data_IF_706945778036
#
_entry.id   IF_706945778036
#
_cell.length_a   1.000
_cell.length_b   1.000
_cell.length_c   1.000
_cell.angle_alpha   90.00
_cell.angle_beta   90.00
_cell.angle_gamma   90.00
#
_symmetry.space_group_name_H-M   'P 1'
#
loop_
_entity.id
_entity.type
_entity.pdbx_description
1 polymer ?
#
# COMPACT_ATOMS: atom_id res chain seq x y z
N UNK A 1 -24.01 23.86 23.69
CA UNK A 1 -25.24 22.77 23.22
C UNK A 1 -24.29 21.47 22.69
N UNK A 2 -24.86 20.35 23.69
CA UNK A 2 -25.01 18.92 23.50
C UNK A 2 -23.71 18.29 22.72
N UNK A 3 -22.33 18.08 22.93
CA UNK A 3 -21.52 16.89 22.63
C UNK A 3 -22.19 15.79 22.71
N UNK A 4 -21.81 15.26 21.23
CA UNK A 4 -22.29 14.04 21.57
C UNK A 4 -21.01 13.18 21.82
N UNK A 5 -21.12 12.30 23.05
CA UNK A 5 -19.64 11.54 23.84
C UNK A 5 -19.92 10.27 22.65
N UNK A 6 -19.52 10.02 22.10
CA UNK A 6 -18.99 8.91 21.65
C UNK A 6 -18.01 7.91 22.46
N UNK A 7 -18.89 7.04 22.99
CA UNK A 7 -18.02 6.07 23.37
C UNK A 7 -17.46 4.71 23.31
N UNK A 8 -16.28 4.80 23.07
CA UNK A 8 -15.04 3.66 22.43
C UNK A 8 -15.44 2.95 23.74
N UNK A 9 -16.35 1.75 22.81
CA UNK A 9 -16.25 0.60 23.93
C UNK A 9 -14.83 -0.15 23.26
N UNK A 10 -13.94 -0.12 24.37
CA UNK A 10 -12.98 -0.91 24.41
C UNK A 10 -13.75 -2.29 24.76
N UNK A 11 -13.43 -3.29 24.17
CA UNK A 11 -14.55 -4.77 24.36
C UNK A 11 -12.74 -5.28 25.14
N UNK A 12 -12.76 -4.91 26.32
CA UNK A 12 -11.78 -5.98 27.38
C UNK A 12 -11.97 -7.43 26.93
N UNK A 13 -11.35 -7.83 26.03
CA UNK A 13 -11.53 -9.83 26.14
C UNK A 13 -10.89 -9.80 26.98
N UNK A 14 -10.99 -10.04 28.16
CA UNK A 14 -10.38 -10.44 29.53
C UNK A 14 -10.65 -11.87 29.12
N UNK A 15 -8.71 -12.34 28.68
CA UNK A 15 -8.83 -13.43 28.93
C UNK A 15 -8.35 -13.80 29.94
N UNK A 16 -9.15 -14.88 30.43
CA UNK A 16 -9.35 -15.28 32.13
C UNK A 16 -7.75 -16.09 31.91
N UNK A 17 -6.88 -15.57 32.00
CA UNK A 17 -5.52 -16.41 32.37
C UNK A 17 -5.68 -17.26 33.55
N UNK A 18 -6.55 -18.15 33.49
CA UNK A 18 -6.45 -19.28 34.65
C UNK A 18 -5.05 -19.76 34.83
N UNK A 19 -4.08 -19.24 35.21
CA UNK A 19 -3.02 -19.56 35.62
C UNK A 19 -3.09 -20.96 36.65
N UNK A 20 -3.67 -22.09 36.20
CA UNK A 20 -2.87 -23.49 36.95
C UNK A 20 -1.93 -23.50 36.94
N UNK A 21 -0.91 -22.77 38.08
CA UNK A 21 0.31 -23.31 38.56
C UNK A 21 0.19 -25.02 38.58
N UNK A 22 1.35 -25.26 37.74
CA UNK A 22 1.69 -26.49 37.62
C UNK A 22 1.62 -27.33 39.15
N UNK A 23 0.25 -27.57 39.37
CA UNK A 23 0.68 -28.75 40.05
C UNK A 23 1.10 -29.78 39.90
N UNK A 24 2.64 -30.47 40.24
CA UNK A 24 2.96 -31.94 40.34
C UNK A 24 2.04 -32.41 41.22
N UNK A 25 1.05 -32.56 40.57
CA UNK A 25 -0.34 -33.38 41.51
C UNK A 25 0.32 -34.81 41.12
N UNK A 26 0.85 -35.56 42.03
CA UNK A 26 1.04 -36.63 41.91
C UNK A 26 -0.20 -37.46 43.32
N UNK A 27 -1.40 -37.11 42.08
CA UNK A 27 -2.83 -37.79 42.54
C UNK A 27 -2.73 -38.44 41.25
N UNK A 28 -3.27 -39.14 42.24
CA UNK A 28 -3.73 -40.88 41.50
C UNK A 28 -3.52 -41.28 40.66
N UNK A 29 -2.89 -42.42 39.99
CA UNK A 29 -2.15 -42.74 38.51
C UNK A 29 -3.77 -42.90 37.68
N UNK A 30 -4.91 -42.88 37.95
CA UNK A 30 -6.40 -43.03 37.35
C UNK A 30 -6.51 -42.34 36.28
N UNK A 31 -6.09 -41.29 35.58
CA UNK A 31 -6.53 -40.43 34.50
C UNK A 31 -5.48 -40.26 33.78
N UNK A 32 -4.15 -40.96 33.92
CA UNK A 32 -3.49 -41.19 33.03
C UNK A 32 -3.41 -42.38 32.23
N UNK A 33 -3.79 -44.04 33.50
CA UNK A 33 -3.99 -45.18 33.13
C UNK A 33 -4.85 -45.79 33.00
N UNK A 34 -5.35 -46.87 32.70
CA UNK A 34 -6.16 -48.12 32.14
C UNK A 34 -5.69 -48.88 32.70
N UNK A 35 -6.10 -50.07 33.41
CA UNK A 35 -6.56 -51.09 33.70
C UNK A 35 -6.51 -52.13 32.49
N UNK A 36 -5.52 -52.77 32.01
CA UNK A 36 -5.64 -53.96 31.13
C UNK A 36 -6.48 -54.93 31.25
N UNK A 37 -7.76 -54.88 30.50
CA UNK A 37 -8.43 -56.11 30.94
C UNK A 37 -7.77 -57.74 30.49
N UNK A 38 -8.00 -58.48 31.19
CA UNK A 38 -7.32 -59.90 31.30
C UNK A 38 -6.26 -60.13 30.96
N UNK A 39 -5.10 -59.02 32.05
CA UNK A 39 -3.60 -59.10 32.44
C UNK A 39 -3.55 -59.13 33.80
N UNK A 40 -4.91 -59.30 34.15
CA UNK A 40 -4.68 -59.14 35.66
C UNK A 40 -4.51 -60.61 36.23
N UNK A 41 -3.55 -61.31 36.88
CA UNK A 41 -3.01 -62.23 37.21
C UNK A 41 -2.57 -62.43 39.04
N UNK A 42 -2.99 -63.65 40.03
CA UNK A 42 -2.64 -64.07 41.09
C UNK A 42 -1.77 -65.08 40.91
N UNK A 43 -0.79 -64.99 41.20
CA UNK A 43 -0.01 -66.35 41.29
C UNK A 43 1.25 -66.36 42.76
N UNK A 44 0.85 -67.55 43.80
CA UNK A 44 0.28 -67.53 44.77
C UNK A 44 0.21 -66.50 45.55
N UNK A 45 1.47 -65.86 46.47
CA UNK A 45 0.48 -64.72 47.15
C UNK A 45 1.35 -63.36 46.49
N UNK A 46 0.91 -63.67 45.20
CA UNK A 46 1.31 -61.78 45.01
C UNK A 46 0.20 -61.92 43.76
N UNK A 47 -0.06 -60.82 43.63
CA UNK A 47 -1.19 -60.54 42.60
C UNK A 47 -0.36 -59.36 41.52
N UNK A 48 -0.59 -59.47 40.35
CA UNK A 48 0.00 -58.51 39.52
C UNK A 48 -1.18 -57.87 38.60
N UNK A 49 -1.05 -56.78 38.74
CA UNK A 49 -2.17 -55.31 37.83
C UNK A 49 -1.38 -55.19 36.79
N UNK A 50 -1.95 -55.03 35.56
CA UNK A 50 -1.12 -54.37 34.66
C UNK A 50 -1.66 -53.29 33.61
N UNK A 51 -1.12 -51.89 33.80
CA UNK A 51 -1.53 -50.92 32.90
C UNK A 51 -1.72 -50.20 31.78
N UNK A 52 -1.85 -49.68 31.15
CA UNK A 52 -1.55 -48.84 29.63
C UNK A 52 -1.63 -47.35 30.19
N UNK A 53 -0.99 -46.51 29.31
CA UNK A 53 -1.33 -45.13 29.14
C UNK A 53 -2.53 -45.01 28.40
N UNK A 54 -3.67 -44.78 28.82
CA UNK A 54 -4.97 -44.17 28.34
C UNK A 54 -4.82 -44.16 26.82
N UNK A 55 -5.15 -44.81 25.86
CA UNK A 55 -5.08 -44.51 24.21
C UNK A 55 -3.91 -45.04 23.74
N UNK A 56 -2.90 -45.33 24.38
CA UNK A 56 -1.10 -45.36 23.49
C UNK A 56 -0.77 -46.11 23.09
N UNK A 57 -1.91 -47.72 23.80
CA UNK A 57 -1.55 -48.77 23.57
C UNK A 57 -1.67 -49.44 24.30
N UNK A 58 -1.94 -51.23 23.63
CA UNK A 58 -2.29 -52.40 24.43
C UNK A 58 -0.90 -53.35 25.08
N UNK A 59 -1.53 -54.02 25.95
CA UNK A 59 -0.46 -55.33 26.55
C UNK A 59 -0.79 -56.65 26.45
N UNK A 60 -0.35 -57.28 25.69
CA UNK A 60 -0.28 -59.12 25.77
C UNK A 60 0.54 -59.66 26.74
N UNK A 61 0.15 -61.02 27.32
CA UNK A 61 0.72 -61.89 27.79
C UNK A 61 1.64 -62.82 27.04
N UNK A 62 2.80 -62.13 26.77
CA UNK A 62 3.13 -63.70 25.91
C UNK A 62 4.02 -64.55 26.30
N UNK A 63 4.61 -64.63 27.76
CA UNK A 63 5.13 -65.83 28.15
C UNK A 63 4.73 -66.31 29.67
N UNK A 64 4.39 -67.13 30.22
CA UNK A 64 3.87 -67.85 31.42
C UNK A 64 4.62 -69.25 32.17
N UNK A 65 5.24 -68.91 33.01
CA UNK A 65 5.08 -70.74 33.31
C UNK A 65 3.86 -71.13 34.18
N UNK A 66 3.95 -72.21 34.72
CA UNK A 66 2.79 -73.03 35.02
C UNK A 66 2.88 -72.40 36.90
N UNK A 67 1.81 -73.14 37.47
CA UNK A 67 2.12 -72.35 38.57
C UNK A 67 2.67 -73.39 39.33
N UNK A 68 2.75 -74.62 39.20
CA UNK A 68 3.40 -75.45 40.15
C UNK A 68 5.25 -75.22 40.00
N UNK A 69 5.25 -74.59 38.89
CA UNK A 69 6.82 -73.97 38.61
C UNK A 69 7.51 -72.98 39.51
N UNK A 70 6.11 -72.35 39.72
CA UNK A 70 6.14 -71.34 40.60
C UNK A 70 6.58 -71.15 41.89
N UNK A 71 5.63 -72.27 42.72
CA UNK A 71 6.13 -73.06 44.17
C UNK A 71 7.23 -73.55 44.38
N UNK A 72 8.15 -73.62 43.33
CA UNK A 72 9.10 -74.87 43.46
C UNK A 72 10.05 -73.58 42.98
N UNK A 73 10.04 -72.09 42.68
CA UNK A 73 11.01 -71.19 43.20
C UNK A 73 11.34 -70.59 41.94
N UNK A 74 10.63 -70.88 40.91
CA UNK A 74 10.93 -70.04 39.56
C UNK A 74 10.04 -70.03 38.84
N UNK A 75 9.16 -68.94 38.69
CA UNK A 75 7.96 -68.82 38.33
C UNK A 75 7.97 -67.08 37.48
N UNK A 76 7.47 -67.20 36.40
CA UNK A 76 7.82 -65.70 35.08
C UNK A 76 6.18 -65.45 34.57
N UNK A 77 6.00 -64.24 34.49
CA UNK A 77 4.87 -63.25 33.82
C UNK A 77 5.68 -62.76 32.66
N UNK A 78 5.80 -62.82 31.43
CA UNK A 78 6.27 -62.05 30.13
C UNK A 78 4.93 -61.23 29.83
N UNK A 79 5.37 -59.53 29.55
CA UNK A 79 4.11 -58.90 29.31
C UNK A 79 4.64 -57.81 28.10
N UNK A 80 4.31 -58.12 26.62
CA UNK A 80 4.65 -56.99 25.79
C UNK A 80 3.83 -55.69 25.77
N UNK A 81 4.17 -54.72 25.52
CA UNK A 81 3.55 -53.37 25.48
C UNK A 81 3.21 -53.32 23.37
N UNK A 82 1.94 -52.96 23.34
CA UNK A 82 2.40 -53.05 21.78
C UNK A 82 0.95 -51.06 21.28
N UNK A 83 2.48 -50.60 20.80
CA UNK A 83 2.34 -49.39 20.07
C UNK A 83 1.36 -49.29 19.21
N UNK A 84 0.49 -47.90 19.79
CA UNK A 84 -0.43 -47.50 18.62
C UNK A 84 0.14 -46.50 17.58
N UNK A 85 -0.51 -46.31 16.53
CA UNK A 85 0.00 -45.31 15.53
C UNK A 85 0.18 -44.03 15.98
N UNK A 86 1.04 -42.78 16.07
CA UNK A 86 1.20 -41.54 16.51
C UNK A 86 1.25 -41.33 17.91
N UNK A 87 1.75 -42.66 18.68
CA UNK A 87 2.07 -42.63 19.82
C UNK A 87 3.55 -42.99 20.08
N UNK A 88 3.93 -42.98 21.26
CA UNK A 88 6.19 -43.11 21.41
C UNK A 88 5.74 -43.76 22.57
N UNK A 89 6.72 -45.36 22.38
CA UNK A 89 6.96 -45.74 23.75
C UNK A 89 7.89 -45.30 24.61
N UNK A 90 7.40 -45.21 26.29
CA UNK A 90 8.43 -44.71 26.96
C UNK A 90 8.92 -45.40 28.29
N UNK A 91 8.80 -46.84 28.30
CA UNK A 91 8.95 -47.90 28.79
C UNK A 91 8.41 -48.39 29.80
N UNK A 92 8.60 -48.94 30.74
CA UNK A 92 8.25 -49.65 31.72
C UNK A 92 8.01 -49.47 32.93
N UNK A 93 7.32 -48.80 33.57
CA UNK A 93 7.17 -48.23 35.30
C UNK A 93 6.09 -49.10 36.18
N UNK A 94 7.13 -49.63 37.28
CA UNK A 94 6.46 -50.61 38.17
C UNK A 94 6.00 -49.89 39.94
N UNK A 95 5.07 -50.42 40.69
CA UNK A 95 4.88 -50.31 42.16
C UNK A 95 5.13 -51.40 42.76
N UNK A 96 5.63 -51.45 43.76
CA UNK A 96 5.32 -52.91 44.87
C UNK A 96 4.49 -52.41 45.98
N UNK A 97 3.55 -52.88 46.37
CA UNK A 97 2.49 -52.44 47.49
C UNK A 97 2.23 -53.72 48.30
N UNK A 98 2.48 -53.66 50.00
CA UNK A 98 1.94 -54.22 50.64
C UNK A 98 1.11 -53.59 51.66
N UNK A 99 -0.07 -54.84 51.06
CA UNK A 99 -1.30 -53.93 52.00
C UNK A 99 -1.85 -52.63 51.70
N UNK A 100 -1.71 -52.14 50.46
CA UNK A 100 -2.21 -51.16 49.80
C UNK A 100 -1.10 -49.89 50.15
N UNK A 101 0.04 -49.91 50.92
CA UNK A 101 0.99 -48.93 50.89
C UNK A 101 2.17 -49.42 49.70
N UNK A 102 2.65 -48.04 49.48
CA UNK A 102 3.80 -47.89 48.40
C UNK A 102 5.37 -48.18 49.37
N UNK A 103 5.69 -49.42 48.32
CA UNK A 103 6.97 -49.58 49.47
C UNK A 103 8.26 -49.16 48.84
N UNK A 104 7.76 -48.03 47.56
CA UNK A 104 8.95 -47.36 46.31
C UNK A 104 9.53 -48.81 45.65
N UNK A 105 11.10 -48.98 45.33
CA UNK A 105 11.51 -49.52 44.52
C UNK A 105 13.03 -50.18 45.37
N UNK A 106 12.23 -50.87 46.66
CA UNK A 106 12.67 -51.46 47.04
C UNK A 106 13.08 -52.77 46.95
N UNK A 107 14.57 -53.23 46.47
CA UNK A 107 14.85 -54.81 46.13
C UNK A 107 15.19 -55.43 47.33
N UNK A 108 15.00 -55.07 48.47
CA UNK A 108 15.08 -55.57 49.49
C UNK A 108 14.62 -56.89 49.93
N UNK A 109 15.05 -57.66 51.01
CA UNK A 109 14.36 -58.94 51.03
C UNK A 109 13.07 -58.52 52.05
N UNK A 110 12.25 -58.43 51.92
CA UNK A 110 11.54 -58.39 52.75
C UNK A 110 10.58 -59.77 52.95
N UNK A 111 10.83 -60.04 54.41
CA UNK A 111 10.09 -61.52 54.61
C UNK A 111 11.16 -62.73 54.07
N UNK A 112 12.37 -62.42 53.24
CA UNK A 112 12.71 -63.93 53.38
C UNK A 112 12.53 -64.12 51.33
N UNK A 113 11.36 -63.57 51.09
CA UNK A 113 11.39 -63.51 49.46
C UNK A 113 11.33 -62.61 48.39
N UNK A 114 12.31 -63.06 47.65
CA UNK A 114 13.05 -61.70 47.00
C UNK A 114 12.26 -62.35 45.47
N UNK A 115 11.81 -60.97 45.10
CA UNK A 115 11.62 -60.84 43.60
C UNK A 115 12.20 -60.12 42.83
N UNK A 116 13.03 -60.64 41.51
CA UNK A 116 14.13 -60.57 40.89
C UNK A 116 12.92 -59.24 39.68
N UNK A 117 13.60 -58.77 39.07
CA UNK A 117 12.89 -58.44 37.80
C UNK A 117 14.25 -58.34 37.18
N UNK A 118 13.87 -59.23 35.81
CA UNK A 118 15.12 -59.67 34.67
C UNK A 118 15.59 -57.98 34.54
N UNK A 119 16.87 -58.02 34.19
CA UNK A 119 17.73 -56.83 34.38
C UNK A 119 17.58 -55.78 32.95
N UNK A 120 16.19 -56.38 32.12
CA UNK A 120 15.86 -55.19 30.99
C UNK A 120 14.91 -53.92 31.15
N UNK A 121 15.58 -53.17 32.27
CA UNK A 121 14.66 -52.33 32.55
C UNK A 121 14.22 -51.75 34.00
N UNK A 122 14.38 -51.97 34.89
CA UNK A 122 13.40 -52.13 35.49
C UNK A 122 14.24 -50.72 36.84
N UNK A 123 14.88 -49.89 36.32
CA UNK A 123 14.75 -48.06 37.01
C UNK A 123 14.08 -47.43 36.64
N UNK A 124 12.88 -47.40 37.39
CA UNK A 124 11.64 -46.46 37.56
C UNK A 124 12.47 -45.28 37.25
N UNK A 125 13.94 -44.48 37.09
CA UNK A 125 14.23 -43.29 37.18
C UNK A 125 14.68 -43.27 35.53
N UNK A 126 14.84 -44.07 34.72
CA UNK A 126 15.80 -44.26 33.57
C UNK A 126 14.13 -44.34 32.70
N UNK A 127 14.07 -44.01 31.73
CA UNK A 127 12.83 -44.59 30.53
C UNK A 127 14.08 -45.56 29.82
N UNK A 128 13.65 -47.05 29.17
CA UNK A 128 14.61 -47.90 28.98
C UNK A 128 14.47 -47.60 27.14
N UNK A 129 15.40 -46.78 26.48
CA UNK A 129 15.41 -46.44 25.16
C UNK A 129 15.87 -47.76 24.52
N UNK A 130 15.18 -49.16 24.82
CA UNK A 130 15.52 -49.87 23.99
C UNK A 130 14.14 -50.42 23.42
N UNK A 131 14.38 -51.16 22.27
CA UNK A 131 13.48 -52.03 21.48
C UNK A 131 12.42 -52.45 22.00
N UNK A 132 12.75 -53.50 22.68
CA UNK A 132 12.38 -54.45 23.95
C UNK A 132 11.24 -53.80 24.50
N UNK A 133 10.20 -53.83 24.14
CA UNK A 133 8.54 -53.85 24.92
C UNK A 133 7.90 -54.59 25.81
N UNK A 134 9.13 -55.53 26.20
CA UNK A 134 8.91 -56.85 26.93
C UNK A 134 9.11 -56.37 28.42
N UNK A 135 8.52 -57.05 29.30
CA UNK A 135 8.87 -57.15 30.72
C UNK A 135 8.48 -58.63 31.03
N UNK A 136 9.41 -59.02 32.67
CA UNK A 136 9.50 -59.85 32.70
C UNK A 136 9.33 -59.99 34.35
N UNK A 137 8.31 -60.40 35.16
CA UNK A 137 7.88 -60.22 36.37
C UNK A 137 8.66 -61.92 37.10
N UNK A 138 9.47 -62.21 37.78
CA UNK A 138 10.48 -63.55 38.31
C UNK A 138 10.29 -63.43 39.86
N UNK A 139 9.24 -64.34 40.09
CA UNK A 139 9.65 -64.39 41.55
C UNK A 139 10.78 -65.55 42.11
N UNK A 140 11.62 -65.31 42.99
CA UNK A 140 12.96 -66.20 43.07
C UNK A 140 12.45 -66.34 45.04
N UNK A 141 11.68 -67.58 44.93
CA UNK A 141 12.31 -68.04 46.68
C UNK A 141 12.99 -68.65 47.04
N UNK A 142 13.63 -68.57 48.07
CA UNK A 142 14.53 -69.80 48.95
C UNK A 142 13.39 -70.68 49.52
N UNK A 143 14.22 -71.94 49.46
CA UNK A 143 13.71 -72.61 50.00
C UNK A 143 12.91 -72.80 51.66
N UNK A 144 11.73 -72.82 52.47
CA UNK A 144 11.47 -72.72 53.38
C UNK A 144 11.04 -71.41 53.65
N UNK A 145 10.79 -70.17 53.13
CA UNK A 145 10.26 -68.99 53.29
C UNK A 145 8.86 -69.34 53.66
N UNK A 146 8.10 -68.68 54.25
CA UNK A 146 6.24 -68.72 54.82
C UNK A 146 6.59 -66.67 54.40
N UNK A 147 5.58 -67.09 53.21
CA UNK A 147 4.93 -65.24 53.25
C UNK A 147 3.75 -65.23 53.85
N UNK A 148 4.58 -64.08 54.51
CA UNK A 148 2.59 -64.01 55.53
C UNK A 148 2.07 -62.96 54.98
N UNK A 149 2.31 -62.38 53.76
CA UNK A 149 1.82 -61.05 53.38
C UNK A 149 1.70 -61.07 51.78
N UNK A 150 0.52 -61.12 51.60
CA UNK A 150 0.40 -60.56 50.04
C UNK A 150 0.76 -59.17 49.66
N UNK A 151 1.80 -59.54 48.64
CA UNK A 151 2.15 -57.98 47.32
C UNK A 151 1.30 -57.88 46.01
N UNK A 152 1.17 -56.79 45.93
CA UNK A 152 0.73 -56.66 44.41
C UNK A 152 1.49 -55.71 44.14
N UNK A 153 1.41 -56.06 42.52
CA UNK A 153 2.59 -55.39 41.73
C UNK A 153 1.38 -54.35 40.48
N UNK A 154 2.11 -53.39 40.78
CA UNK A 154 1.26 -52.93 39.76
C UNK A 154 2.59 -52.42 38.54
N UNK A 155 2.54 -52.79 37.26
CA UNK A 155 2.96 -52.79 36.29
C UNK A 155 2.29 -51.50 35.35
N UNK A 156 3.23 -50.78 35.01
CA UNK A 156 2.34 -49.63 33.74
C UNK A 156 3.48 -49.52 32.88
N UNK A 157 2.61 -49.66 31.68
CA UNK A 157 3.48 -49.11 30.16
C UNK A 157 2.81 -47.80 29.49
N UNK A 158 4.10 -47.17 29.57
CA UNK A 158 4.05 -45.66 29.23
C UNK A 158 4.14 -45.77 28.02
N UNK A 159 3.08 -44.93 27.49
CA UNK A 159 3.27 -43.91 26.01
C UNK A 159 3.11 -42.61 26.07
N UNK A 160 3.53 -41.77 25.37
CA UNK A 160 3.21 -40.53 25.14
C UNK A 160 2.79 -40.25 23.96
N UNK A 161 2.13 -39.35 23.57
CA UNK A 161 1.20 -38.70 22.33
C UNK A 161 2.17 -37.87 21.49
N UNK A 162 1.85 -37.97 20.08
CA UNK A 162 2.54 -36.65 19.13
C UNK A 162 2.01 -35.70 18.86
N UNK A 163 2.77 -34.96 18.15
CA UNK A 163 1.78 -33.64 17.46
C UNK A 163 2.84 -33.53 16.44
N UNK A 164 1.68 -33.38 15.16
CA UNK A 164 2.36 -33.60 13.48
C UNK A 164 1.75 -32.26 13.46
N UNK A 165 3.09 -31.58 13.25
CA UNK A 165 2.87 -30.16 12.61
C UNK A 165 3.07 -29.87 10.68
N UNK A 166 2.49 -29.63 10.33
CA UNK A 166 2.74 -28.86 8.59
C UNK A 166 2.48 -27.87 7.99
N UNK A 167 3.21 -27.29 7.34
CA UNK A 167 3.02 -25.91 6.92
C UNK A 167 2.52 -25.61 5.36
N UNK A 168 2.00 -24.93 4.43
CA UNK A 168 1.88 -24.70 3.14
C UNK A 168 2.98 -24.14 2.92
N UNK A 169 3.15 -23.82 1.65
CA UNK A 169 4.20 -22.17 1.26
C UNK A 169 3.54 -21.50 1.22
N UNK A 170 4.60 -20.16 1.74
CA UNK A 170 4.63 -18.74 1.88
C UNK A 170 4.91 -18.88 3.63
N UNK A 171 5.21 -19.45 4.67
CA UNK A 171 5.55 -19.19 5.99
C UNK A 171 6.23 -20.27 6.59
N UNK A 172 6.08 -20.28 7.82
CA UNK A 172 6.70 -21.67 8.57
C UNK A 172 5.84 -21.90 9.65
N UNK A 173 6.10 -22.97 10.05
CA UNK A 173 5.39 -23.48 11.61
C UNK A 173 6.78 -23.60 12.74
N UNK A 174 6.99 -23.43 14.09
CA UNK A 174 7.79 -24.20 14.70
C UNK A 174 7.85 -25.65 14.73
N UNK A 175 8.33 -26.54 15.21
CA UNK A 175 8.74 -28.13 15.37
C UNK A 175 7.94 -28.63 14.08
N UNK A 176 8.01 -28.19 13.15
CA UNK A 176 7.20 -29.00 11.69
C UNK A 176 7.81 -30.83 12.15
N UNK A 177 6.99 -31.44 11.38
CA UNK A 177 6.74 -32.94 11.48
C UNK A 177 5.92 -33.39 12.59
N UNK A 178 6.47 -34.64 13.18
CA UNK A 178 5.80 -35.59 14.30
C UNK A 178 6.87 -35.19 14.97
N UNK A 179 6.78 -34.75 16.70
CA UNK A 179 6.96 -34.41 18.10
C UNK A 179 6.20 -35.05 18.93
N UNK A 180 6.84 -35.49 19.77
CA UNK A 180 6.85 -36.43 21.06
C UNK A 180 6.31 -34.97 21.88
N UNK A 181 5.12 -35.27 22.80
CA UNK A 181 4.91 -34.45 24.23
C UNK A 181 4.78 -35.24 24.99
N UNK A 182 4.54 -35.15 25.90
CA UNK A 182 4.92 -35.93 27.27
C UNK A 182 3.22 -36.17 28.14
N UNK A 183 2.66 -37.24 28.18
CA UNK A 183 1.22 -37.48 28.68
C UNK A 183 0.80 -36.10 29.49
N UNK A 184 -0.49 -35.46 29.11
CA UNK A 184 -0.87 -34.58 29.80
C UNK A 184 -0.09 -33.28 29.74
N UNK A 185 1.06 -32.79 28.96
CA UNK A 185 1.99 -32.18 29.25
C UNK A 185 1.47 -31.25 27.66
N UNK A 186 1.89 -29.59 27.86
CA UNK A 186 1.74 -28.46 26.89
C UNK A 186 3.11 -28.48 25.58
N UNK A 187 2.33 -27.89 24.66
CA UNK A 187 2.64 -27.70 23.65
C UNK A 187 2.58 -26.39 22.86
N UNK A 188 3.33 -25.83 22.46
CA UNK A 188 3.16 -24.33 21.47
C UNK A 188 3.67 -24.43 20.25
N UNK A 189 2.93 -23.72 19.53
CA UNK A 189 3.57 -24.07 18.04
C UNK A 189 3.35 -22.46 17.21
N UNK A 190 4.10 -21.88 16.80
CA UNK A 190 4.30 -20.45 16.81
C UNK A 190 4.39 -20.99 15.09
N UNK A 191 3.12 -20.11 14.00
CA UNK A 191 3.21 -19.77 12.84
C UNK A 191 3.75 -18.42 12.21
N UNK A 192 4.67 -18.63 11.71
CA UNK A 192 5.15 -16.86 10.83
C UNK A 192 5.18 -17.29 9.46
N UNK A 193 4.07 -16.21 9.06
CA UNK A 193 4.20 -15.77 7.21
C UNK A 193 5.34 -14.82 6.89
N UNK A 194 5.26 -15.68 5.76
CA UNK A 194 7.05 -14.87 5.35
C UNK A 194 6.22 -13.43 4.24
N UNK A 195 7.27 -12.60 4.17
CA UNK A 195 7.08 -10.81 3.90
C UNK A 195 6.01 -10.80 2.86
N UNK A 196 5.24 -9.99 2.85
CA UNK A 196 3.70 -9.66 2.24
C UNK A 196 3.35 -11.09 2.21
N UNK A 197 2.77 -12.04 2.59
CA UNK A 197 2.01 -12.91 3.04
C UNK A 197 1.42 -12.68 4.44
N UNK A 198 0.03 -13.56 4.87
CA UNK A 198 -0.60 -13.22 5.78
C UNK A 198 -1.14 -15.18 6.16
N UNK A 199 -1.44 -15.55 6.80
CA UNK A 199 -2.05 -16.88 7.31
C UNK A 199 -3.08 -16.74 6.49
N UNK A 200 -3.50 -17.72 6.08
CA UNK A 200 -5.12 -18.06 5.26
C UNK A 200 -5.63 -19.22 6.19
N UNK A 201 -5.33 -19.68 6.50
CA UNK A 201 -5.79 -20.92 7.02
C UNK A 201 -4.97 -21.66 8.22
N UNK A 202 -5.61 -21.78 9.38
CA UNK A 202 -4.97 -22.45 10.48
C UNK A 202 -5.77 -23.87 11.24
N UNK A 203 -5.19 -24.82 11.28
CA UNK A 203 -6.49 -26.05 11.29
C UNK A 203 -5.99 -27.12 12.39
N UNK A 204 -6.35 -27.62 13.46
CA UNK A 204 -6.11 -28.07 14.41
C UNK A 204 -7.30 -29.25 14.34
N UNK A 205 -6.54 -30.99 14.57
CA UNK A 205 -7.18 -31.77 14.19
C UNK A 205 -8.38 -31.72 13.01
N UNK A 206 -8.62 -31.11 12.08
CA UNK A 206 -9.17 -30.65 11.31
C UNK A 206 -10.52 -29.60 11.42
N UNK A 207 -10.50 -29.25 12.56
CA UNK A 207 -11.06 -28.05 12.89
C UNK A 207 -10.25 -26.71 12.47
N UNK A 208 -10.78 -25.54 11.99
CA UNK A 208 -10.25 -24.20 11.60
C UNK A 208 -10.19 -23.35 13.20
N UNK A 209 -8.95 -22.44 13.29
CA UNK A 209 -8.50 -21.83 14.19
C UNK A 209 -9.13 -20.16 13.85
N UNK A 210 -9.94 -19.82 14.05
CA UNK A 210 -10.58 -18.33 13.39
C UNK A 210 -9.34 -17.49 13.59
N UNK A 211 -9.08 -17.36 14.68
CA UNK A 211 -8.21 -16.52 15.32
C UNK A 211 -6.66 -15.85 14.52
N UNK A 212 -6.73 -17.14 13.63
CA UNK A 212 -5.28 -16.92 13.17
C UNK A 212 -5.09 -16.28 11.56
N UNK A 213 -6.84 -16.37 11.02
CA UNK A 213 -6.56 -15.87 9.68
C UNK A 213 -6.31 -14.79 9.46
N UNK A 214 -5.61 -14.33 8.74
CA UNK A 214 -5.16 -12.37 8.36
C UNK A 214 -3.95 -12.05 9.44
N UNK A 215 -3.34 -13.07 10.09
CA UNK A 215 -2.43 -12.25 10.72
C UNK A 215 -1.02 -13.17 10.23
N UNK A 216 0.25 -12.34 10.65
CA UNK A 216 1.43 -12.45 10.08
C UNK A 216 2.31 -13.59 10.90
N UNK A 217 1.61 -13.37 12.43
CA UNK A 217 2.11 -14.50 13.32
C UNK A 217 0.96 -14.56 14.22
N UNK A 218 0.90 -16.34 14.46
CA UNK A 218 0.01 -16.64 15.54
C UNK A 218 0.72 -17.67 16.33
N UNK A 219 0.58 -17.56 17.55
CA UNK A 219 0.85 -19.22 18.22
C UNK A 219 -0.49 -19.82 19.18
N UNK A 220 -0.44 -20.93 18.54
CA UNK A 220 -1.46 -21.83 18.74
C UNK A 220 -0.69 -22.71 20.34
N UNK A 221 -1.69 -23.10 21.21
CA UNK A 221 -0.99 -23.50 22.20
C UNK A 221 -1.97 -25.05 22.92
N UNK A 222 -1.42 -26.26 22.72
CA UNK A 222 -1.59 -27.27 22.74
C UNK A 222 -1.91 -27.51 24.37
N UNK A 223 -2.74 -27.60 25.48
CA UNK A 223 -2.80 -27.63 26.99
C UNK A 223 -3.74 -29.10 27.14
N UNK A 224 -3.09 -29.98 28.23
CA UNK A 224 -2.65 -31.20 28.70
C UNK A 224 -3.25 -32.21 27.61
N UNK A 225 -2.06 -32.31 26.75
CA UNK A 225 -2.14 -33.51 25.88
C UNK A 225 -2.28 -34.68 26.29
N UNK A 226 -3.47 -35.39 25.79
CA UNK A 226 -3.72 -36.52 26.31
C UNK A 226 -4.07 -37.85 25.21
N UNK A 227 -3.88 -37.12 24.07
CA UNK A 227 -4.22 -37.60 22.79
C UNK A 227 -3.04 -37.16 21.37
N UNK A 228 -2.59 -38.06 20.22
CA UNK A 228 -2.23 -37.73 19.26
C UNK A 228 -3.28 -36.28 18.47
N UNK A 229 -2.49 -35.67 18.48
CA UNK A 229 -2.81 -33.89 17.25
C UNK A 229 -2.62 -33.47 15.78
N UNK A 230 -3.14 -33.14 15.26
CA UNK A 230 -2.47 -32.10 13.78
C UNK A 230 -2.77 -30.60 13.66
N UNK A 231 -1.48 -30.27 13.33
CA UNK A 231 -2.02 -28.91 13.20
C UNK A 231 -1.41 -28.44 11.48
N UNK A 232 -1.87 -27.54 11.04
CA UNK A 232 -1.67 -27.48 9.65
C UNK A 232 -2.14 -25.81 9.57
N UNK A 233 -1.27 -25.65 8.43
CA UNK A 233 -1.44 -23.77 8.59
C UNK A 233 -1.24 -23.76 6.82
N UNK A 234 -2.15 -22.48 6.09
CA UNK A 234 -1.78 -22.45 4.69
C UNK A 234 -1.43 -20.85 4.90
N UNK A 235 -1.15 -20.38 3.79
CA UNK A 235 -0.36 -18.88 3.43
C UNK A 235 -0.98 -18.34 2.40
N UNK A 236 -1.63 -17.10 1.95
CA UNK A 236 -2.09 -16.26 0.99
C UNK A 236 -1.25 -14.99 1.27
N UNK A 237 -1.59 -13.96 -0.21
CA UNK A 237 -0.73 -13.19 -0.06
C UNK A 237 -1.35 -11.83 0.26
N UNK A 238 -0.87 -11.04 0.77
CA UNK A 238 -1.51 -9.65 1.18
C UNK A 238 -1.99 -9.01 0.21
N UNK A 239 -3.25 -7.96 0.32
CA UNK A 239 -3.79 -7.68 -0.68
C UNK A 239 -3.95 -6.36 -0.16
N UNK A 240 -3.31 -5.51 -1.08
CA UNK A 240 -3.63 -3.99 -0.58
C UNK A 240 -4.25 -3.32 -2.22
N UNK A 241 -5.08 -2.04 -1.75
CA UNK A 241 -5.62 -1.14 -2.01
C UNK A 241 -5.27 0.03 -3.24
N UNK A 242 -5.15 -0.21 -4.34
CA UNK A 242 -4.88 0.83 -5.15
C UNK A 242 -6.08 1.69 -5.43
N UNK A 243 -6.02 3.31 -5.04
CA UNK A 243 -6.80 4.45 -5.20
C UNK A 243 -6.09 5.15 -6.80
N UNK A 244 -7.34 5.99 -6.67
CA UNK A 244 -7.21 7.22 -7.34
C UNK A 244 -7.61 8.98 -7.38
N UNK A 245 -6.71 9.95 -7.29
CA UNK A 245 -7.41 11.11 -7.19
C UNK A 245 -7.49 11.72 -7.89
N UNK A 246 -7.78 13.08 -8.37
CA UNK A 246 -7.46 13.94 -9.38
C UNK A 246 -7.06 15.43 -8.53
N UNK A 247 -6.57 16.14 -8.84
CA UNK A 247 -5.86 17.45 -7.73
C UNK A 247 -5.90 18.40 -9.42
N UNK A 248 -6.45 20.02 -9.16
CA UNK A 248 -6.03 20.88 -10.37
C UNK A 248 -4.73 21.58 -9.88
N UNK A 249 -3.78 21.72 -11.09
CA UNK A 249 -3.16 22.42 -10.61
C UNK A 249 -3.21 24.18 -10.73
N UNK A 250 -4.09 24.10 -10.66
CA UNK A 250 -4.82 26.01 -10.75
C UNK A 250 -6.32 26.04 -9.90
N UNK A 251 -5.97 27.22 -9.50
CA UNK A 251 -6.86 27.53 -8.35
C UNK A 251 -8.59 27.08 -8.35
N UNK A 252 -8.62 26.85 -10.13
CA UNK A 252 -9.92 26.34 -10.47
C UNK A 252 -9.98 24.90 -9.96
N UNK A 253 -11.53 24.77 -9.49
CA UNK A 253 -11.90 23.34 -9.29
C UNK A 253 -12.12 22.30 -10.34
N UNK A 254 -12.46 21.30 -10.43
CA UNK A 254 -12.00 20.45 -11.50
C UNK A 254 -13.56 20.35 -11.59
N UNK A 255 -14.17 20.17 -13.01
CA UNK A 255 -15.39 19.81 -13.66
C UNK A 255 -15.74 18.47 -13.20
N UNK A 256 -17.23 18.33 -13.76
CA UNK A 256 -17.59 17.30 -13.22
C UNK A 256 -17.44 16.10 -14.31
N UNK A 257 -16.69 16.61 -15.67
CA UNK A 257 -16.91 16.10 -16.87
C UNK A 257 -15.24 15.29 -16.69
N UNK A 258 -14.66 16.29 -15.95
CA UNK A 258 -13.31 15.69 -15.83
C UNK A 258 -13.30 14.31 -14.28
N UNK A 259 -14.16 14.81 -13.31
CA UNK A 259 -14.13 13.79 -12.01
C UNK A 259 -14.94 12.43 -12.60
N UNK A 260 -15.57 12.70 -13.90
CA UNK A 260 -15.82 11.54 -13.71
C UNK A 260 -15.10 10.34 -15.15
N UNK A 261 -13.89 11.01 -15.63
CA UNK A 261 -12.92 10.24 -16.01
C UNK A 261 -12.40 9.37 -14.69
N UNK A 262 -12.56 9.49 -13.28
CA UNK A 262 -11.58 8.97 -12.39
C UNK A 262 -11.98 7.46 -12.31
N UNK A 263 -10.46 7.08 -12.51
CA UNK A 263 -10.38 5.23 -12.28
C UNK A 263 -10.93 5.09 -10.55
N UNK A 264 -12.03 3.79 -10.77
CA UNK A 264 -12.06 2.98 -9.37
C UNK A 264 -11.23 2.31 -8.41
N UNK A 265 -11.05 2.49 -7.65
CA UNK A 265 -10.34 2.17 -6.75
C UNK A 265 -10.17 0.55 -6.91
N UNK A 266 -9.11 -0.39 -7.16
CA UNK A 266 -8.69 -1.49 -7.19
C UNK A 266 -7.79 -2.37 -6.06
N UNK A 267 -8.14 -3.41 -6.27
CA UNK A 267 -7.03 -4.74 -5.19
C UNK A 267 -6.41 -5.60 -5.93
N UNK A 268 -4.92 -5.05 -5.02
CA UNK A 268 -4.11 -5.95 -5.50
C UNK A 268 -2.93 -6.65 -5.03
N UNK A 269 -2.29 -7.67 -4.89
CA UNK A 269 -1.40 -8.76 -4.35
C UNK A 269 -0.12 -8.34 -3.90
N UNK A 270 0.20 -7.82 -2.77
CA UNK A 270 1.94 -7.99 -2.45
C UNK A 270 2.59 -8.22 -3.57
N UNK A 271 3.50 -7.10 -4.07
CA UNK A 271 4.81 -7.32 -4.96
C UNK A 271 4.07 -6.79 -6.33
N UNK A 272 2.55 -6.87 -6.72
CA UNK A 272 2.34 -6.87 -7.85
C UNK A 272 2.81 -5.34 -8.21
N UNK A 273 3.24 -5.63 -10.11
CA UNK A 273 3.84 -4.30 -10.44
C UNK A 273 2.36 -3.48 -10.68
N UNK A 274 2.01 -2.19 -10.78
CA UNK A 274 0.93 -1.40 -10.61
C UNK A 274 1.37 -0.12 -11.57
N UNK A 275 0.71 0.26 -12.86
CA UNK A 275 0.74 1.49 -13.70
C UNK A 275 -0.78 1.52 -13.74
N UNK A 276 -0.62 3.14 -13.37
CA UNK A 276 -2.09 3.87 -13.66
C UNK A 276 -3.00 3.38 -14.68
N UNK A 277 -4.06 3.40 -14.84
CA UNK A 277 -4.70 3.40 -16.50
C UNK A 277 -4.74 4.20 -17.19
N UNK A 278 -4.93 4.40 -18.59
CA UNK A 278 -4.49 5.16 -19.21
C UNK A 278 -6.02 5.91 -19.38
N UNK A 279 -6.05 7.72 -19.19
CA UNK A 279 -7.46 7.86 -19.17
C UNK A 279 -8.17 7.61 -20.55
N UNK A 280 -9.43 7.71 -20.87
CA UNK A 280 -10.45 7.56 -22.00
C UNK A 280 -10.11 9.04 -22.62
N UNK A 281 -9.43 10.07 -21.92
CA UNK A 281 -9.61 11.58 -22.52
C UNK A 281 -8.50 12.29 -21.54
N UNK A 282 -7.81 12.94 -22.48
CA UNK A 282 -6.51 13.93 -21.64
C UNK A 282 -6.92 15.29 -22.16
N UNK A 283 -8.10 15.50 -22.29
CA UNK A 283 -8.38 17.10 -22.49
C UNK A 283 -10.10 16.64 -21.94
N UNK A 284 -10.60 18.35 -21.76
CA UNK A 284 -11.90 18.23 -21.30
C UNK A 284 -12.24 19.78 -22.13
N UNK A 285 -13.05 19.99 -22.85
CA UNK A 285 -13.01 21.49 -22.84
C UNK A 285 -13.51 22.36 -21.66
N UNK A 286 -14.07 23.40 -21.75
CA UNK A 286 -14.87 23.78 -20.67
C UNK A 286 -15.37 25.13 -21.33
N UNK A 287 -16.31 26.13 -20.54
CA UNK A 287 -16.88 27.24 -21.40
C UNK A 287 -15.54 28.06 -21.74
N UNK A 288 -14.99 28.44 -20.86
CA UNK A 288 -13.87 29.61 -20.90
C UNK A 288 -12.23 29.14 -20.85
N UNK A 289 -12.20 27.58 -21.52
CA UNK A 289 -10.80 27.21 -21.52
C UNK A 289 -10.80 25.40 -21.60
N UNK A 290 -9.79 25.19 -21.67
CA UNK A 290 -9.51 23.68 -21.95
C UNK A 290 -8.76 22.73 -20.86
N UNK A 291 -9.31 21.58 -20.03
CA UNK A 291 -8.67 21.17 -19.35
C UNK A 291 -7.50 20.57 -19.60
N UNK A 292 -6.37 19.76 -19.37
CA UNK A 292 -5.47 19.33 -19.86
C UNK A 292 -4.79 18.38 -18.86
N UNK A 293 -4.87 16.75 -18.89
CA UNK A 293 -3.87 16.17 -17.95
C UNK A 293 -2.75 15.95 -18.08
N UNK A 294 -1.68 16.31 -17.38
CA UNK A 294 -0.61 16.12 -17.17
C UNK A 294 0.21 14.95 -16.54
N UNK A 295 -0.40 13.97 -16.31
CA UNK A 295 -0.21 12.66 -15.89
C UNK A 295 -0.34 12.14 -14.67
N UNK A 296 0.43 11.09 -13.73
CA UNK A 296 0.19 10.55 -13.35
C UNK A 296 1.52 10.42 -11.78
N UNK A 297 1.00 10.64 -10.55
CA UNK A 297 2.36 10.68 -9.72
C UNK A 297 1.60 9.49 -8.70
N UNK A 298 2.85 8.82 -8.36
CA UNK A 298 3.74 8.35 -9.23
C UNK A 298 3.54 8.09 -10.43
N UNK A 299 3.99 8.01 -11.64
CA UNK A 299 3.74 7.29 -12.69
C UNK A 299 3.77 5.22 -12.49
N UNK A 300 3.70 4.73 -11.82
CA UNK A 300 3.96 3.80 -11.65
C UNK A 300 4.94 3.07 -10.30
N UNK A 301 4.38 2.24 -10.18
CA UNK A 301 5.53 1.36 -9.12
C UNK A 301 5.89 0.02 -10.11
N UNK A 302 6.94 -0.51 -9.03
CA UNK A 302 7.25 -1.81 -9.30
C UNK A 302 7.24 -2.92 -8.31
N UNK A 303 6.77 -2.64 -7.42
CA UNK A 303 6.43 -3.64 -6.58
C UNK A 303 5.28 -3.01 -5.34
N UNK A 304 3.96 -3.65 -5.51
CA UNK A 304 3.06 -2.80 -4.24
C UNK A 304 4.01 -3.58 -2.69
N UNK A 305 3.88 -2.62 -1.74
CA UNK A 305 3.76 -3.18 -0.92
C UNK A 305 2.98 -3.08 0.89
N UNK A 306 2.27 -1.68 0.35
CA UNK A 306 1.10 -1.10 0.78
C UNK A 306 0.11 -0.30 0.05
N UNK A 307 -0.86 0.32 1.00
CA UNK A 307 -1.87 0.67 0.04
C UNK A 307 -1.39 2.32 -0.66
N UNK A 308 -1.90 2.21 -1.94
CA UNK A 308 -1.21 3.41 -2.74
C UNK A 308 -2.14 4.11 -3.32
N UNK A 309 -2.19 5.32 -3.44
CA UNK A 309 -3.26 6.11 -4.21
C UNK A 309 -1.89 6.87 -5.29
N UNK A 310 -2.53 7.05 -6.46
CA UNK A 310 -2.05 7.48 -7.82
C UNK A 310 -2.92 8.79 -7.36
N UNK A 311 -2.10 9.71 -7.82
CA UNK A 311 -2.34 11.23 -8.07
C UNK A 311 -2.60 11.76 -9.44
N UNK A 312 -3.58 11.93 -9.94
CA UNK A 312 -3.58 12.58 -11.49
C UNK A 312 -3.45 14.09 -11.39
N UNK A 313 -3.02 14.61 -12.20
CA UNK A 313 -2.88 16.37 -12.22
C UNK A 313 -3.32 16.97 -13.07
N UNK A 314 -4.52 17.72 -13.24
CA UNK A 314 -5.10 18.34 -14.35
C UNK A 314 -5.01 20.29 -14.55
N UNK A 315 -4.07 20.81 -15.38
CA UNK A 315 -3.91 21.97 -15.93
C UNK A 315 -5.30 22.83 -16.82
N UNK A 316 -5.87 23.74 -15.86
CA UNK A 316 -6.51 24.59 -16.82
C UNK A 316 -5.19 25.92 -17.50
N UNK A 317 -6.06 25.77 -18.89
CA UNK A 317 -5.88 26.73 -19.85
C UNK A 317 -6.68 27.83 -20.83
N UNK A 318 -6.83 28.82 -19.86
CA UNK A 318 -7.76 29.67 -20.21
C UNK A 318 -7.91 30.11 -22.02
N UNK A 319 -9.09 29.98 -22.51
CA UNK A 319 -9.03 30.61 -24.13
C UNK A 319 -8.45 31.86 -24.09
N UNK A 320 -7.69 32.42 -25.09
CA UNK A 320 -7.08 33.62 -25.36
C UNK A 320 -8.72 34.60 -25.78
N UNK A 321 -8.56 35.74 -24.78
CA UNK A 321 -9.58 37.01 -24.64
C UNK A 321 -8.97 38.00 -26.02
N UNK A 322 -9.86 38.15 -26.91
CA UNK A 322 -9.57 38.80 -28.22
C UNK A 322 -9.96 39.97 -27.77
N UNK A 323 -9.38 41.21 -27.48
CA UNK A 323 -9.68 42.55 -26.99
C UNK A 323 -10.11 43.14 -28.23
N UNK A 324 -11.17 43.14 -28.66
CA UNK A 324 -11.52 43.97 -29.32
C UNK A 324 -11.06 45.47 -29.61
N UNK A 325 -10.44 46.49 -29.97
CA UNK A 325 -10.43 47.78 -30.37
C UNK A 325 -10.49 48.33 -30.98
N UNK A 326 -11.28 49.77 -30.80
CA UNK A 326 -11.75 50.50 -31.93
C UNK A 326 -10.72 50.69 -33.61
N UNK A 327 -11.79 51.22 -34.45
CA UNK A 327 -11.06 51.27 -35.19
C UNK A 327 -10.53 52.61 -35.49
N UNK A 328 -9.43 53.16 -36.24
CA UNK A 328 -8.81 54.54 -35.97
C UNK A 328 -9.16 55.00 -37.79
N UNK A 329 -9.01 56.30 -38.11
CA UNK A 329 -9.35 57.44 -38.89
C UNK A 329 -7.88 58.13 -39.08
N UNK A 330 -7.53 57.54 -40.61
CA UNK A 330 -6.74 58.46 -40.86
C UNK A 330 -7.34 59.25 -42.60
N UNK A 331 -6.85 60.96 -41.72
CA UNK A 331 -7.56 61.97 -42.72
C UNK A 331 -7.22 63.52 -41.90
N UNK A 332 -6.70 63.82 -43.09
CA UNK A 332 -5.98 65.18 -43.01
C UNK A 332 -6.88 66.19 -43.25
N UNK A 333 -6.44 67.36 -42.55
CA UNK A 333 -7.05 68.85 -42.95
C UNK A 333 -6.60 69.17 -44.60
N UNK A 334 -7.75 69.72 -45.38
CA UNK A 334 -7.28 69.78 -46.48
C UNK A 334 -7.42 71.42 -46.88
N UNK A 335 -6.99 71.99 -47.88
CA UNK A 335 -6.99 73.37 -48.87
C UNK A 335 -7.72 73.55 -49.97
N UNK A 336 -8.25 74.25 -50.43
CA UNK A 336 -8.80 74.47 -52.02
C UNK A 336 -9.27 75.32 -52.70
N UNK A 337 -9.40 75.70 -53.66
CA UNK A 337 -10.01 76.59 -53.98
C UNK A 337 -11.18 77.39 -54.59
N UNK A 338 -12.27 78.84 -54.25
CA UNK A 338 -12.84 78.74 -54.39
C UNK A 338 -13.63 78.48 -55.59
N UNK A 339 -14.79 77.28 -55.94
CA UNK A 339 -15.17 76.50 -57.55
C UNK A 339 -14.19 75.76 -57.45
N UNK A 340 -13.39 75.04 -56.82
CA UNK A 340 -12.45 73.78 -56.63
C UNK A 340 -14.06 72.68 -56.57
N UNK A 341 -13.86 71.50 -56.89
CA UNK A 341 -14.88 70.66 -56.30
C UNK A 341 -14.28 69.73 -55.17
N UNK A 342 -15.04 69.42 -54.26
CA UNK A 342 -14.67 68.67 -52.97
C UNK A 342 -14.99 67.14 -53.08
N UNK A 343 -14.49 66.43 -53.12
CA UNK A 343 -14.95 64.84 -52.57
C UNK A 343 -14.32 64.66 -51.29
N UNK A 344 -15.70 64.83 -50.28
CA UNK A 344 -15.20 64.40 -48.52
C UNK A 344 -14.40 62.91 -48.55
N UNK A 345 -14.56 61.84 -48.76
CA UNK A 345 -14.23 60.92 -48.72
C UNK A 345 -12.43 60.60 -49.22
N UNK A 346 -12.33 61.21 -50.22
CA UNK A 346 -11.51 61.41 -51.25
C UNK A 346 -9.63 60.95 -50.29
N UNK A 347 -8.77 60.51 -50.04
CA UNK A 347 -7.82 59.98 -49.58
C UNK A 347 -7.90 59.99 -47.96
N UNK A 348 -9.47 59.90 -47.83
CA UNK A 348 -9.34 58.98 -46.06
C UNK A 348 -9.44 57.27 -46.02
N UNK A 349 -8.73 56.92 -45.09
CA UNK A 349 -8.73 55.82 -45.16
C UNK A 349 -9.05 55.40 -43.62
N UNK A 350 -9.40 54.24 -43.22
CA UNK A 350 -9.71 53.59 -41.92
C UNK A 350 -9.31 52.02 -41.65
N UNK A 351 -8.66 51.82 -40.66
CA UNK A 351 -8.14 50.50 -40.28
C UNK A 351 -8.63 49.82 -38.80
N UNK A 352 -8.81 49.06 -38.84
CA UNK A 352 -9.10 48.07 -37.89
C UNK A 352 -7.99 47.26 -37.20
N UNK A 353 -7.34 47.15 -36.00
CA UNK A 353 -6.40 45.73 -35.59
C UNK A 353 -7.11 44.36 -36.18
N UNK A 354 -8.31 44.19 -35.47
CA UNK A 354 -8.60 43.03 -35.74
C UNK A 354 -9.78 42.81 -36.98
N UNK A 355 -10.67 44.03 -37.49
CA UNK A 355 -11.35 43.46 -38.38
C UNK A 355 -10.73 44.04 -40.09
N UNK A 356 -9.64 44.71 -39.74
CA UNK A 356 -8.71 45.12 -41.09
C UNK A 356 -8.84 46.37 -41.68
N UNK A 357 -8.85 46.69 -43.29
CA UNK A 357 -9.39 47.42 -43.48
C UNK A 357 -11.12 48.09 -43.64
N UNK A 358 -11.18 49.13 -43.30
CA UNK A 358 -12.61 49.23 -43.13
C UNK A 358 -12.85 50.73 -43.82
N UNK A 359 -11.88 50.99 -44.42
CA UNK A 359 -12.43 52.54 -45.63
C UNK A 359 -13.79 52.34 -45.93
N UNK A 360 -13.76 51.33 -46.55
CA UNK A 360 -15.83 51.43 -47.49
C UNK A 360 -16.88 51.85 -46.50
N UNK A 361 -16.54 51.42 -44.98
CA UNK A 361 -17.06 51.83 -44.15
C UNK A 361 -17.35 52.82 -43.73
N UNK A 362 -16.27 54.01 -44.09
CA UNK A 362 -16.34 55.49 -43.72
C UNK A 362 -18.22 56.02 -43.97
N UNK A 363 -18.23 56.90 -42.68
CA UNK A 363 -19.43 57.50 -43.18
C UNK A 363 -19.41 59.08 -43.07
N UNK A 364 -19.88 60.05 -43.54
CA UNK A 364 -19.45 61.35 -43.48
C UNK A 364 -20.61 61.82 -42.44
N UNK A 365 -20.41 61.89 -41.17
CA UNK A 365 -21.71 62.16 -40.57
C UNK A 365 -21.82 63.78 -40.24
N UNK A 366 -21.63 64.35 -40.92
CA UNK A 366 -21.02 66.18 -40.87
C UNK A 366 -20.01 66.32 -42.57
N UNK A 367 -21.17 67.46 -43.25
CA UNK A 367 -20.27 67.86 -44.14
C UNK A 367 -20.58 69.29 -44.32
N UNK A 368 -20.21 70.38 -43.81
CA UNK A 368 -20.45 71.80 -43.79
C UNK A 368 -20.01 72.74 -44.87
N UNK A 369 -18.79 72.27 -45.74
CA UNK A 369 -18.06 72.60 -46.69
C UNK A 369 -19.13 73.38 -47.83
N UNK A 370 -18.79 74.58 -48.01
CA UNK A 370 -19.41 75.49 -49.19
C UNK A 370 -18.25 76.15 -50.13
N UNK A 371 -18.00 75.28 -50.96
CA UNK A 371 -17.24 75.74 -52.15
C UNK A 371 -17.29 76.60 -52.80
N UNK A 372 -18.47 77.18 -52.97
CA UNK A 372 -18.36 78.46 -53.50
C UNK A 372 -18.10 79.92 -52.79
N UNK A 373 -17.96 79.66 -51.56
CA UNK A 373 -17.38 80.67 -50.60
C UNK A 373 -16.02 80.42 -49.53
N UNK A 374 -15.56 81.44 -49.83
CA UNK A 374 -14.39 81.48 -49.19
C UNK A 374 -14.62 81.35 -47.50
N UNK A 375 -13.83 80.45 -46.37
CA UNK A 375 -13.75 80.06 -45.48
C UNK A 375 -13.55 79.06 -44.77
N UNK A 376 -13.74 78.65 -43.58
CA UNK A 376 -13.22 77.51 -42.91
C UNK A 376 -14.18 76.40 -42.78
N UNK A 377 -14.73 75.33 -42.96
CA UNK A 377 -15.40 74.67 -42.84
C UNK A 377 -15.30 72.52 -42.06
N UNK A 378 -16.08 72.20 -41.69
CA UNK A 378 -15.62 70.88 -40.86
C UNK A 378 -15.81 69.80 -41.51
N UNK A 379 -15.42 68.57 -41.84
CA UNK A 379 -16.21 67.40 -42.17
C UNK A 379 -15.54 66.81 -41.11
N UNK A 380 -16.64 65.74 -40.70
CA UNK A 380 -16.88 64.66 -39.66
C UNK A 380 -17.34 63.58 -40.09
N UNK A 381 -16.19 62.26 -39.68
CA UNK A 381 -16.38 60.62 -40.24
C UNK A 381 -16.68 60.45 -39.28
N UNK A 382 -17.37 58.86 -39.16
CA UNK A 382 -17.34 57.86 -38.67
C UNK A 382 -17.36 56.45 -39.15
N UNK A 383 -16.59 55.78 -38.54
CA UNK A 383 -16.48 54.43 -38.80
C UNK A 383 -17.25 53.59 -37.57
N UNK A 384 -17.53 52.35 -37.60
CA UNK A 384 -17.52 51.47 -36.34
C UNK A 384 -17.11 49.70 -37.21
N UNK A 385 -16.51 48.99 -36.39
CA UNK A 385 -16.06 48.07 -36.30
C UNK A 385 -17.10 46.89 -36.54
N UNK A 386 -16.86 45.89 -36.70
CA UNK A 386 -17.82 44.46 -36.87
C UNK A 386 -18.48 44.36 -35.18
N UNK A 387 -17.55 44.67 -34.29
CA UNK A 387 -17.94 44.53 -32.78
C UNK A 387 -18.57 45.57 -31.74
N UNK A 388 -19.07 46.45 -32.82
CA UNK A 388 -19.92 47.98 -32.67
C UNK A 388 -19.24 49.26 -31.89
N UNK A 389 -17.72 48.72 -31.88
CA UNK A 389 -17.08 50.10 -31.44
C UNK A 389 -16.96 50.90 -32.93
N UNK A 390 -16.41 52.01 -32.35
CA UNK A 390 -16.42 53.30 -33.13
C UNK A 390 -15.34 54.01 -32.80
N UNK A 391 -14.98 55.10 -33.99
CA UNK A 391 -14.25 56.35 -33.64
C UNK A 391 -14.99 57.55 -34.88
N UNK A 392 -14.79 58.56 -34.27
CA UNK A 392 -14.91 59.63 -35.19
C UNK A 392 -13.95 60.63 -35.43
N UNK A 393 -13.47 61.64 -36.35
CA UNK A 393 -12.88 62.19 -36.67
C UNK A 393 -13.07 63.23 -37.57
N UNK A 394 -12.50 64.56 -36.95
CA UNK A 394 -13.07 65.90 -38.12
C UNK A 394 -11.91 66.26 -38.59
N UNK A 395 -12.16 66.81 -39.66
CA UNK A 395 -10.90 67.50 -40.25
C UNK A 395 -11.11 68.89 -40.43
N UNK A 396 -10.52 69.92 -41.09
CA UNK A 396 -10.78 71.38 -41.26
C UNK A 396 -10.55 71.04 -42.85
N UNK A 397 -11.39 72.08 -43.69
CA UNK A 397 -11.18 72.28 -45.04
C UNK A 397 -11.39 73.90 -45.21
N UNK A 398 -10.41 74.65 -45.50
CA UNK A 398 -9.88 75.36 -45.56
C UNK A 398 -9.90 75.90 -47.35
N UNK A 399 -11.63 76.78 -48.01
CA UNK A 399 -11.97 77.29 -49.10
C UNK A 399 -11.33 78.66 -49.19
N UNK A 400 -10.01 79.02 -50.27
CA UNK A 400 -9.94 79.86 -50.25
C UNK A 400 -9.97 80.91 -51.74
N UNK A 401 -9.90 82.57 -51.48
CA UNK A 401 -9.98 82.88 -52.83
C UNK A 401 -9.10 82.49 -53.73
N UNK A 402 -9.57 82.68 -55.16
CA UNK A 402 -8.87 82.20 -56.26
C UNK A 402 -8.36 83.92 -56.05
N UNK A 403 -6.45 83.70 -56.19
CA UNK A 403 -5.99 85.21 -56.42
C UNK A 403 -6.41 85.13 -57.95
N UNK A 404 -6.80 86.73 -58.29
CA UNK A 404 -6.72 87.49 -59.51
C UNK A 404 -5.29 87.96 -59.92
N UNK A 405 -4.64 87.42 -61.10
CA UNK A 405 -3.83 87.52 -61.48
C UNK A 405 -3.87 88.72 -61.98
N UNK A 406 -2.87 89.64 -61.98
CA UNK A 406 -2.78 90.93 -61.98
C UNK A 406 -2.78 91.36 -63.70
N UNK A 407 -3.28 91.95 -64.61
CA UNK A 407 -3.39 92.31 -65.75
C UNK A 407 -1.95 92.82 -66.19
N UNK A 408 -1.13 92.27 -67.17
CA UNK A 408 0.10 92.85 -67.57
C UNK A 408 -0.15 94.52 -68.00
N UNK A 409 0.89 95.04 -67.54
CA UNK A 409 0.77 96.47 -68.35
C UNK A 409 1.80 96.44 -69.69
N UNK A 410 1.17 96.87 -70.72
CA UNK A 410 1.81 97.15 -72.15
C UNK A 410 3.17 97.67 -72.26
N UNK A 411 3.37 97.41 -73.04
CA UNK A 411 5.09 98.01 -73.65
C UNK A 411 5.24 99.46 -74.00
N UNK A 412 6.49 100.32 -74.18
CA UNK A 412 7.22 100.34 -74.97
C UNK A 412 8.56 100.23 -75.05
N UNK A 413 9.53 99.65 -75.58
CA UNK A 413 10.58 100.09 -76.17
C UNK A 413 12.09 100.32 -75.85
N UNK A 414 12.45 99.72 -76.42
CA UNK A 414 14.11 100.01 -77.03
C UNK A 414 15.21 99.60 -75.73
N UNK A 415 16.14 99.07 -77.19
CA UNK A 415 17.85 99.32 -76.97
C UNK A 415 18.61 99.07 -76.16
N UNK A 416 19.32 98.06 -76.50
CA UNK A 416 20.74 97.91 -76.78
C UNK A 416 22.13 97.92 -75.57
N UNK A 417 22.43 96.86 -75.64
CA UNK A 417 23.56 96.74 -75.71
C UNK A 417 24.85 95.84 -74.65
N UNK A 418 25.29 94.65 -75.42
CA UNK A 418 26.57 94.06 -75.20
C UNK A 418 27.32 94.04 -73.75
N UNK A 419 27.59 92.70 -73.75
CA UNK A 419 28.78 93.08 -72.91
C UNK A 419 28.97 91.31 -72.08
N UNK A 420 29.32 90.48 -72.92
CA UNK A 420 30.38 89.46 -72.73
C UNK A 420 30.97 89.11 -70.86
N UNK A 421 30.83 88.20 -71.11
CA UNK A 421 31.88 86.76 -70.51
C UNK A 421 32.47 86.48 -69.05
N UNK A 422 32.43 85.31 -69.18
CA UNK A 422 33.62 85.15 -68.16
C UNK A 422 32.93 84.27 -67.52
N UNK A 423 32.70 83.17 -67.36
CA UNK A 423 33.66 82.01 -67.03
C UNK A 423 33.92 81.32 -65.54
N UNK A 424 33.89 79.77 -65.62
CA UNK A 424 34.47 79.11 -64.70
C UNK A 424 34.47 79.18 -63.20
N UNK A 425 34.21 78.14 -62.56
CA UNK A 425 34.11 76.51 -62.77
C UNK A 425 33.84 75.97 -61.79
N UNK A 426 33.58 75.05 -61.68
CA UNK A 426 33.83 73.73 -60.81
C UNK A 426 33.47 73.99 -59.20
N UNK A 427 33.29 72.60 -59.52
CA UNK A 427 33.60 71.75 -58.67
C UNK A 427 33.61 71.56 -57.09
N UNK A 428 33.16 70.55 -56.71
CA UNK A 428 32.94 68.78 -55.90
C UNK A 428 33.00 69.49 -54.87
N UNK A 429 32.13 68.63 -54.23
CA UNK A 429 32.36 67.21 -53.77
C UNK A 429 31.90 67.31 -52.26
N UNK A 430 31.47 66.51 -51.73
CA UNK A 430 31.54 65.55 -50.83
C UNK A 430 31.03 65.80 -49.55
N UNK A 431 30.87 64.70 -48.50
CA UNK A 431 30.80 64.64 -47.19
C UNK A 431 29.69 64.89 -46.88
N UNK A 432 28.88 63.16 -46.62
CA UNK A 432 29.04 62.38 -45.71
C UNK A 432 28.63 63.48 -44.25
N UNK A 433 27.51 63.30 -43.58
CA UNK A 433 27.23 61.52 -42.74
C UNK A 433 26.11 61.93 -42.38
N UNK A 434 25.46 60.78 -41.70
CA UNK A 434 24.56 60.22 -41.11
C UNK A 434 24.89 60.40 -39.88
N UNK A 435 23.28 60.70 -38.75
CA UNK A 435 23.48 59.97 -37.94
C UNK A 435 22.29 59.25 -37.63
N UNK A 436 22.52 57.70 -37.82
CA UNK A 436 21.18 56.96 -37.18
C UNK A 436 20.89 56.91 -35.69
N UNK A 437 19.65 57.52 -35.77
CA UNK A 437 19.27 57.20 -34.01
C UNK A 437 18.82 56.05 -33.80
N UNK A 438 19.23 55.45 -33.03
CA UNK A 438 19.03 53.73 -32.11
C UNK A 438 17.72 54.20 -31.49
N UNK A 439 16.90 53.21 -31.86
CA UNK A 439 15.44 52.95 -31.18
C UNK A 439 15.87 51.73 -29.75
N UNK A 440 16.51 51.59 -28.75
CA UNK A 440 16.65 51.00 -28.22
C UNK A 440 16.12 49.90 -27.66
N UNK A 441 15.44 48.76 -27.72
CA UNK A 441 14.35 47.95 -27.46
C UNK A 441 14.78 47.57 -25.96
N UNK A 442 13.66 47.70 -24.89
CA UNK A 442 13.39 47.04 -24.08
C UNK A 442 13.84 45.94 -23.67
N UNK A 443 15.10 45.76 -22.96
CA UNK A 443 15.75 44.44 -22.40
C UNK A 443 14.80 43.70 -20.81
N UNK A 444 14.17 42.41 -20.81
CA UNK A 444 14.20 42.05 -19.84
C UNK A 444 14.86 41.83 -18.78
N UNK A 445 14.89 41.98 -17.95
CA UNK A 445 15.41 41.43 -17.05
C UNK A 445 15.08 40.51 -16.06
N UNK A 446 15.62 38.88 -16.28
CA UNK A 446 15.12 37.98 -15.26
C UNK A 446 16.04 38.12 -14.06
N UNK A 447 15.83 38.66 -12.64
CA UNK A 447 16.32 37.97 -11.50
C UNK A 447 16.30 36.84 -11.12
N UNK A 448 17.46 35.99 -11.14
CA UNK A 448 17.55 34.40 -10.38
C UNK A 448 18.28 35.13 -9.10
N UNK A 449 16.88 34.89 -8.25
CA UNK A 449 17.01 34.81 -6.56
C UNK A 449 17.56 33.59 -6.49
N UNK A 450 19.03 32.93 -6.06
CA UNK A 450 19.34 31.98 -4.94
C UNK A 450 19.44 32.25 -3.73
N UNK A 451 18.22 31.78 -3.14
CA UNK A 451 18.15 31.95 -1.53
C UNK A 451 18.58 30.37 -1.14
N UNK A 452 20.22 29.88 -0.91
CA UNK A 452 20.18 29.08 0.30
C UNK A 452 19.81 29.06 1.39
N UNK A 453 19.64 28.12 2.29
CA UNK A 453 18.68 28.14 3.70
C UNK A 453 19.14 26.62 3.79
N UNK A 454 20.34 26.89 4.65
CA UNK A 454 20.56 26.21 5.73
C UNK A 454 19.66 25.30 6.66
N UNK A 455 19.71 23.95 6.22
CA UNK A 455 18.77 23.19 7.52
C UNK A 455 19.95 22.91 8.68
N UNK A 456 20.14 23.55 9.51
CA UNK A 456 20.64 23.01 10.55
C UNK A 456 20.58 21.68 11.46
N UNK A 457 21.02 20.73 11.67
CA UNK A 457 20.98 18.98 12.44
C UNK A 457 21.34 19.33 13.76
N UNK A 458 19.98 19.36 14.28
CA UNK A 458 20.02 18.88 15.39
C UNK A 458 20.08 17.40 15.93
N UNK A 459 21.40 16.94 16.58
CA UNK A 459 21.35 15.63 16.67
C UNK A 459 20.54 15.83 18.69
N UNK A 460 19.88 15.06 18.94
CA UNK A 460 19.44 14.85 20.13
C UNK A 460 19.55 13.21 20.59
N UNK A 461 20.75 13.15 21.70
CA UNK A 461 21.17 11.79 22.22
C UNK A 461 19.90 11.73 23.60
N UNK A 462 19.01 10.99 23.75
CA UNK A 462 19.34 9.99 25.25
C UNK A 462 18.21 8.43 24.17
#
# INVERSE_FOLDING_TARGET
MKGIKKALAAILSLAVMVSIAPQAVFAGNSDRYEKVAGMQTTVADAEIHVYATKGGGTVTLTGKSSASTFLQGSGFRQYQANLKEDWVWKGWTYKQLLKGKDLGNRTDNFFGTRYSFSRHSLDWRTPYNGTAQTISVNRLTTAGETVWNKITYEIYANFNPTITASAGEGGAITDIGKKEVEYGGNKSYTVTAAKGKMIESLTVDGQTVSDAAGKEEFTYKFSNVTAPHKIHVTFKNKVYTVSYEFVSKTDKNLPNEVNELLPAAESKEHGMKVTPPTLSKDSVKAVDGIWTFEGWKPAGIDSLTDNQTFTGTWRFSPYAVVINTPPTINAEDKTIMVGDTFDPKKDVTANDAEDGDLTDKIDVIENTVDTAKAGTYAVTYKVTDKDGASRTKTITVTVKEKEEQPAAPTTPGDNNNQGKAGKTGKTAKTGDEFPIGLIAGAALLALAGAGAVGFARRRKTN
#
